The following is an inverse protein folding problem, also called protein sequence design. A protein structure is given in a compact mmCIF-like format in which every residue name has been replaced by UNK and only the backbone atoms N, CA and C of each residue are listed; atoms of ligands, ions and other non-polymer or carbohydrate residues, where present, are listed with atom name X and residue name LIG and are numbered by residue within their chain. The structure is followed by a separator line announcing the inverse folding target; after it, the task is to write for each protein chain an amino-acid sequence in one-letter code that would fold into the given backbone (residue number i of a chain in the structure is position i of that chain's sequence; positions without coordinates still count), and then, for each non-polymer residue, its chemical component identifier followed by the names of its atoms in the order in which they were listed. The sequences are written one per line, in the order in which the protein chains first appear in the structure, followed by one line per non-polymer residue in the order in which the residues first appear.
data_IF_799783913227
#
_entry.id   IF_799783913227
#
_cell.length_a   1.000
_cell.length_b   1.000
_cell.length_c   1.000
_cell.angle_alpha   90.00
_cell.angle_beta   90.00
_cell.angle_gamma   90.00
#
_symmetry.space_group_name_H-M   'P 1'
#
loop_
_entity.id
_entity.type
_entity.pdbx_description
1 polymer ?
#
# COMPACT_ATOMS: atom_id res chain seq x y z
N UNK A 1 21.39 -2.47 30.39
CA UNK A 1 20.24 -2.52 29.79
C UNK A 1 19.82 -2.65 28.49
N UNK A 2 19.67 -3.72 28.45
CA UNK A 2 18.88 -4.62 27.19
C UNK A 2 17.10 -4.30 27.21
N UNK A 3 16.83 -3.24 26.75
CA UNK A 3 15.42 -2.78 26.68
C UNK A 3 14.77 -3.81 25.54
N UNK A 4 14.39 -4.90 26.10
CA UNK A 4 13.38 -5.66 25.07
C UNK A 4 12.26 -5.10 24.31
N UNK A 5 13.07 -4.84 23.24
CA UNK A 5 12.24 -4.36 22.22
C UNK A 5 10.97 -5.35 22.29
N UNK A 6 10.06 -5.44 22.40
CA UNK A 6 8.58 -6.19 22.27
C UNK A 6 8.41 -5.84 21.33
N UNK A 7 8.28 -6.62 19.84
CA UNK A 7 7.35 -6.00 18.65
C UNK A 7 6.64 -6.89 18.77
N UNK A 8 5.06 -5.77 18.89
CA UNK A 8 3.38 -6.34 18.73
C UNK A 8 3.02 -7.16 17.31
N UNK A 9 3.22 -8.13 17.39
CA UNK A 9 2.80 -8.75 16.30
C UNK A 9 1.38 -8.58 15.55
N UNK A 10 1.25 -8.75 16.47
CA UNK A 10 -1.07 -8.29 15.93
C UNK A 10 -0.96 -7.39 15.70
N UNK A 11 -0.55 -5.97 15.91
CA UNK A 11 -0.36 -4.94 15.86
C UNK A 11 0.55 -4.25 13.84
N UNK A 12 1.06 -5.08 14.18
CA UNK A 12 2.02 -5.05 12.30
C UNK A 12 1.12 -6.01 11.74
N UNK A 13 0.74 -7.38 12.00
CA UNK A 13 -0.59 -7.67 11.47
C UNK A 13 -1.65 -6.82 10.63
N UNK A 14 -2.10 -6.05 11.55
CA UNK A 14 -3.45 -5.01 11.32
C UNK A 14 -3.01 -4.13 10.52
N UNK A 15 -1.36 -3.45 11.15
CA UNK A 15 -1.06 -2.62 9.76
C UNK A 15 -0.68 -2.90 8.69
N UNK A 16 -0.45 -4.17 8.38
CA UNK A 16 -0.42 -4.55 6.75
C UNK A 16 -1.53 -5.07 6.66
N UNK A 17 -2.83 -5.48 7.13
CA UNK A 17 -4.29 -5.74 6.85
C UNK A 17 -5.28 -4.42 6.12
N UNK A 18 -4.90 -3.50 7.02
CA UNK A 18 -5.15 -1.76 6.99
C UNK A 18 -4.41 -1.48 5.71
N UNK A 19 -3.05 -1.73 5.05
CA UNK A 19 -2.58 -1.01 4.23
C UNK A 19 -2.91 -1.40 2.86
N UNK A 20 -3.13 -2.85 3.09
CA UNK A 20 -4.22 -3.73 1.92
C UNK A 20 -5.06 -3.06 1.27
N UNK A 21 -5.99 -3.27 2.26
CA UNK A 21 -7.54 -2.17 2.44
C UNK A 21 -7.07 -0.81 1.63
N UNK A 22 -6.41 -0.49 2.23
CA UNK A 22 -6.38 1.08 2.04
C UNK A 22 -6.05 1.32 -0.11
N UNK A 23 -5.13 0.47 -0.14
CA UNK A 23 -4.59 -0.10 -1.43
C UNK A 23 -5.58 -0.04 -2.73
N UNK A 24 -6.16 -1.35 -2.47
CA UNK A 24 -7.42 -1.27 -2.89
C UNK A 24 -8.37 -0.65 -2.99
N UNK A 25 -8.77 0.21 -2.24
CA UNK A 25 -9.37 1.43 -2.12
C UNK A 25 -8.89 2.50 -2.99
N UNK A 26 -7.84 2.71 -2.66
CA UNK A 26 -7.47 3.66 -3.57
C UNK A 26 -7.11 3.60 -5.14
N UNK A 27 -6.91 2.19 -5.38
CA UNK A 27 -6.84 1.43 -6.72
C UNK A 27 -8.51 1.61 -7.34
N UNK A 28 -9.50 1.21 -6.82
CA UNK A 28 -10.65 1.36 -6.81
C UNK A 28 -11.33 2.73 -7.73
N UNK A 29 -11.42 3.22 -6.99
CA UNK A 29 -11.50 4.91 -6.99
C UNK A 29 -11.07 5.41 -8.20
N UNK A 30 -9.31 5.12 -8.04
CA UNK A 30 -8.95 5.41 -9.63
C UNK A 30 -9.50 5.15 -10.84
N UNK A 31 -10.09 3.89 -10.84
CA UNK A 31 -10.00 3.18 -11.97
C UNK A 31 -11.41 3.78 -12.34
N UNK A 32 -12.14 4.14 -10.85
CA UNK A 32 -13.88 4.61 -11.62
C UNK A 32 -14.02 5.81 -11.89
N UNK A 33 -12.91 7.17 -11.14
CA UNK A 33 -12.48 8.40 -11.89
C UNK A 33 -12.04 8.12 -13.51
N UNK A 34 -11.17 7.30 -13.27
CA UNK A 34 -10.83 7.29 -15.40
C UNK A 34 -11.82 6.78 -15.96
N UNK A 35 -12.95 5.70 -15.29
CA UNK A 35 -14.12 5.28 -16.39
C UNK A 35 -15.04 6.42 -16.16
N UNK A 36 -15.19 7.33 -15.49
CA UNK A 36 -16.05 8.90 -15.70
C UNK A 36 -15.43 9.79 -16.62
N UNK A 37 -14.05 9.73 -16.74
CA UNK A 37 -13.52 10.73 -17.49
C UNK A 37 -13.56 10.53 -18.91
N UNK A 38 -12.93 8.86 -19.26
CA UNK A 38 -13.12 8.48 -20.41
C UNK A 38 -14.43 8.31 -21.06
N UNK A 39 -15.74 8.41 -20.25
CA UNK A 39 -17.19 8.76 -20.58
C UNK A 39 -17.31 10.18 -20.77
N UNK A 40 -16.86 11.13 -20.50
CA UNK A 40 -17.28 12.44 -20.21
C UNK A 40 -16.07 12.72 -21.42
N UNK A 41 -15.34 12.92 -21.65
CA UNK A 41 -14.31 12.93 -22.97
C UNK A 41 -14.80 12.38 -24.49
N UNK A 42 -15.93 11.62 -24.67
CA UNK A 42 -16.84 11.08 -25.69
C UNK A 42 -17.46 12.11 -26.29
N UNK A 43 -18.17 13.08 -24.97
CA UNK A 43 -18.67 14.32 -25.36
C UNK A 43 -18.15 15.51 -25.39
N UNK A 44 -17.24 15.56 -24.83
CA UNK A 44 -16.63 17.41 -24.22
C UNK A 44 -15.81 16.97 -24.84
N UNK A 45 -15.95 18.79 -25.79
CA UNK A 45 -15.19 19.15 -26.62
C UNK A 45 -14.72 20.54 -26.43
N UNK A 46 -13.64 20.85 -26.84
CA UNK A 46 -12.80 22.44 -27.06
C UNK A 46 -11.56 22.61 -26.17
N UNK A 47 -11.04 23.62 -26.46
CA UNK A 47 -10.03 24.32 -25.52
C UNK A 47 -10.12 23.75 -24.12
N UNK A 48 -11.23 23.63 -23.23
CA UNK A 48 -11.49 22.95 -21.82
C UNK A 48 -10.71 21.77 -21.55
N UNK A 49 -11.72 21.01 -22.51
CA UNK A 49 -11.43 19.51 -22.86
C UNK A 49 -9.52 19.34 -23.36
N UNK A 50 -9.19 19.55 -23.97
CA UNK A 50 -7.51 19.96 -24.24
C UNK A 50 -6.99 19.96 -23.32
N UNK A 51 -6.88 21.32 -22.35
CA UNK A 51 -6.34 21.43 -21.41
C UNK A 51 -6.14 20.52 -20.07
N UNK A 52 -7.54 19.90 -19.39
CA UNK A 52 -7.44 18.84 -18.97
C UNK A 52 -7.09 17.97 -19.71
N UNK A 53 -7.36 17.40 -20.40
CA UNK A 53 -6.76 15.85 -21.03
C UNK A 53 -4.83 15.73 -20.83
N UNK A 54 -4.68 17.12 -21.09
CA UNK A 54 -3.05 17.45 -21.01
C UNK A 54 -2.59 17.44 -19.42
N UNK A 55 -3.36 17.91 -18.52
CA UNK A 55 -3.32 17.88 -16.84
C UNK A 55 -3.57 16.55 -16.52
N UNK A 56 -4.45 15.52 -17.34
CA UNK A 56 -4.81 14.21 -16.73
C UNK A 56 -3.55 13.44 -17.21
N UNK A 57 -2.93 13.39 -18.58
CA UNK A 57 -1.49 12.84 -18.36
C UNK A 57 -0.83 12.96 -17.48
N UNK A 58 -0.28 14.08 -16.54
CA UNK A 58 0.50 14.49 -15.30
C UNK A 58 0.02 13.86 -14.27
N UNK A 59 -0.99 13.69 -14.13
CA UNK A 59 -2.14 12.72 -13.13
C UNK A 59 -1.95 11.43 -13.14
N UNK A 60 -2.08 10.76 -14.28
CA UNK A 60 -1.98 9.19 -14.70
C UNK A 60 -0.25 9.00 -13.58
N UNK A 61 0.58 9.55 -13.99
CA UNK A 61 2.11 9.55 -13.73
C UNK A 61 2.13 9.60 -11.46
N UNK A 62 0.97 10.91 -11.42
CA UNK A 62 1.04 11.15 -10.06
C UNK A 62 0.43 9.51 -9.63
N UNK A 63 -0.45 9.11 -10.05
CA UNK A 63 -1.39 8.01 -9.99
C UNK A 63 -0.46 6.84 -9.84
N UNK A 64 0.51 6.70 -10.61
CA UNK A 64 1.25 5.40 -10.92
C UNK A 64 2.23 5.04 -9.49
N UNK A 65 2.88 6.48 -9.43
CA UNK A 65 3.74 6.70 -7.93
C UNK A 65 3.18 6.45 -6.61
N UNK A 66 1.79 6.86 -6.40
CA UNK A 66 1.07 6.25 -5.41
C UNK A 66 1.02 5.25 -5.12
N UNK A 67 0.96 4.65 -6.34
CA UNK A 67 0.32 3.02 -6.65
C UNK A 67 1.48 1.56 -6.17
N UNK A 68 2.91 2.76 -6.56
CA UNK A 68 3.95 2.10 -6.31
C UNK A 68 4.48 1.83 -4.65
N UNK A 69 3.98 3.32 -4.67
CA UNK A 69 4.48 3.33 -3.27
C UNK A 69 3.78 2.94 -2.29
N UNK A 70 2.50 2.31 -2.23
CA UNK A 70 1.71 1.21 -1.24
C UNK A 70 1.99 -0.05 -1.43
N UNK A 71 2.30 -0.26 -2.55
CA UNK A 71 3.11 -1.18 -2.72
C UNK A 71 4.06 -1.95 -2.40
N UNK A 72 4.75 -0.64 -2.25
CA UNK A 72 6.21 -1.13 -1.26
C UNK A 72 6.24 -1.02 0.20
N UNK A 73 5.09 0.02 0.89
CA UNK A 73 5.24 -0.17 2.21
C UNK A 73 4.51 -1.70 2.27
N UNK A 74 3.52 -1.99 1.60
CA UNK A 74 2.93 -2.92 2.00
C UNK A 74 3.62 -4.38 2.02
N UNK A 75 5.17 -4.46 1.01
CA UNK A 75 5.81 -5.35 1.01
C UNK A 75 6.38 -5.20 2.24
N UNK A 76 7.05 -3.83 2.82
CA UNK A 76 7.95 -3.75 3.88
C UNK A 76 7.16 -4.09 4.80
N UNK A 77 5.89 -4.56 5.31
CA UNK A 77 5.34 -4.28 6.40
C UNK A 77 5.13 -6.08 6.42
N UNK A 78 4.63 -6.64 5.55
CA UNK A 78 4.88 -8.31 5.51
C UNK A 78 6.48 -8.54 5.53
N UNK A 79 6.96 -8.15 5.28
CA UNK A 79 8.67 -8.44 5.47
C UNK A 79 9.21 -8.31 7.03
N UNK A 80 8.90 -7.49 7.76
CA UNK A 80 8.67 -6.64 9.11
C UNK A 80 8.17 -8.08 9.56
N UNK A 81 6.46 -8.22 9.52
CA UNK A 81 6.57 -9.10 10.03
C UNK A 81 7.08 -11.06 10.07
N UNK A 82 7.29 -11.21 8.72
CA UNK A 82 8.26 -12.52 8.69
C UNK A 82 9.35 -12.33 9.60
N UNK A 83 10.03 -11.43 9.45
CA UNK A 83 11.61 -11.19 10.23
C UNK A 83 11.16 -11.51 11.70
N UNK A 84 10.53 -10.77 12.64
CA UNK A 84 10.17 -10.97 13.93
C UNK A 84 9.13 -12.19 13.95
N UNK A 85 8.73 -12.30 13.69
CA UNK A 85 7.97 -13.95 13.61
C UNK A 85 9.23 -15.21 13.91
N UNK A 86 10.07 -15.16 12.78
CA UNK A 86 10.95 -15.98 12.74
C UNK A 86 12.05 -15.92 14.13
N UNK A 87 12.30 -14.99 14.58
CA UNK A 87 13.44 -14.05 15.10
C UNK A 87 12.55 -14.81 16.87
N UNK A 88 10.74 -14.81 17.36
CA UNK A 88 10.27 -15.42 18.21
C UNK A 88 10.19 -16.79 18.14
N UNK A 89 10.23 -17.02 17.01
CA UNK A 89 10.24 -18.88 16.96
C UNK A 89 11.34 -19.36 17.37
N UNK A 90 12.70 -18.61 16.44
CA UNK A 90 14.06 -19.23 16.96
C UNK A 90 14.11 -19.04 18.88
N UNK A 91 13.81 -17.72 19.13
CA UNK A 91 14.00 -17.71 20.58
C UNK A 91 13.05 -18.67 21.24
N UNK A 92 12.07 -19.07 20.85
CA UNK A 92 11.18 -20.12 21.93
C UNK A 92 12.17 -21.59 21.74
N UNK A 93 12.48 -21.98 20.55
CA UNK A 93 13.38 -23.02 20.12
C UNK A 93 14.36 -23.61 21.34
N UNK A 94 15.09 -21.70 21.35
CA UNK A 94 16.54 -22.07 22.39
C UNK A 94 15.81 -22.09 23.41
N UNK A 95 15.39 -21.35 23.88
CA UNK A 95 14.60 -21.64 25.15
C UNK A 95 14.57 -22.64 26.02
N UNK A 96 13.42 -23.35 24.80
CA UNK A 96 12.78 -24.55 25.55
C UNK A 96 13.75 -25.61 25.29
N UNK A 97 14.76 -25.80 24.82
CA UNK A 97 16.19 -26.54 24.61
C UNK A 97 16.78 -26.38 25.68
N UNK A 98 16.64 -25.20 26.56
CA UNK A 98 17.80 -25.17 28.04
C UNK A 98 17.17 -25.35 28.86
N UNK A 99 15.70 -25.59 29.56
CA UNK A 99 14.87 -25.92 30.21
C UNK A 99 14.86 -27.58 30.69
#
# INVERSE_FOLDING_TARGET
MTGEYSVDLAALEDLTARLRGYHSFVLDNLGELRRQTESLSTTWTGAAAEAFAAAHLDWNDSVAYLTEGLERLESASVHAYQSYSNVVEINRKMVGRRA
#
